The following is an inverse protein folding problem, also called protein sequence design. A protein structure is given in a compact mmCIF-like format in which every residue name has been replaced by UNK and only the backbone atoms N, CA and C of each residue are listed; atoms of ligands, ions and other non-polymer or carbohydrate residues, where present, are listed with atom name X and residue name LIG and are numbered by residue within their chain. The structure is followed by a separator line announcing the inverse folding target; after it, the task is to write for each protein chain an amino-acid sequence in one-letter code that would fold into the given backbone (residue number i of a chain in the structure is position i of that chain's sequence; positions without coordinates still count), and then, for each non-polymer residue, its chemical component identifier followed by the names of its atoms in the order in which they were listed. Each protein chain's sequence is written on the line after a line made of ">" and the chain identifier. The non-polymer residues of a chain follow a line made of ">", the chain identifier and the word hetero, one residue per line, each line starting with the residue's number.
data_IF_195776981000
#
_entry.id   IF_195776981000
#
_cell.length_a   1.000
_cell.length_b   1.000
_cell.length_c   1.000
_cell.angle_alpha   90.00
_cell.angle_beta   90.00
_cell.angle_gamma   90.00
#
_symmetry.space_group_name_H-M   'P 1'
#
loop_
_entity.id
_entity.type
_entity.pdbx_description
1 polymer ?
#
# COMPACT_ATOMS: atom_id res chain seq x y z
N UNK A 1 14.06 -9.42 -0.76
CA UNK A 1 14.59 -9.43 -2.53
C UNK A 1 15.52 -10.17 -2.71
N UNK A 2 17.21 -10.69 -2.36
CA UNK A 2 17.78 -11.10 -2.75
C UNK A 2 17.47 -12.56 -2.75
N UNK A 3 16.96 -13.59 -1.69
CA UNK A 3 16.45 -14.69 -1.33
C UNK A 3 15.23 -14.86 -2.53
N UNK A 4 14.61 -13.73 -3.48
CA UNK A 4 14.13 -14.51 -4.88
C UNK A 4 14.69 -14.86 -5.89
N UNK A 5 16.30 -14.83 -6.19
CA UNK A 5 17.09 -14.98 -7.26
C UNK A 5 18.35 -15.93 -6.92
N UNK A 6 18.16 -17.12 -5.61
CA UNK A 6 18.76 -18.19 -5.64
C UNK A 6 18.59 -19.47 -6.49
N UNK A 7 19.94 -19.32 -7.19
CA UNK A 7 19.48 -20.86 -7.76
C UNK A 7 19.15 -22.37 -6.82
N UNK A 8 18.89 -23.08 -7.50
CA UNK A 8 18.45 -24.74 -7.77
C UNK A 8 19.24 -25.31 -6.46
N UNK A 9 20.51 -24.77 -6.19
CA UNK A 9 21.79 -24.81 -5.34
C UNK A 9 21.94 -24.22 -4.23
N UNK A 10 21.08 -23.23 -3.90
CA UNK A 10 20.83 -22.59 -2.56
C UNK A 10 21.99 -21.46 -3.22
N UNK A 11 22.47 -20.93 -4.04
CA UNK A 11 23.57 -20.11 -4.42
C UNK A 11 23.27 -18.95 -5.36
N UNK A 12 23.46 -17.56 -5.02
CA UNK A 12 23.77 -16.39 -5.80
C UNK A 12 24.83 -16.09 -6.53
N UNK A 13 24.70 -14.94 -7.15
CA UNK A 13 26.10 -14.31 -7.71
C UNK A 13 26.29 -13.41 -6.72
N UNK A 14 27.41 -13.14 -6.30
CA UNK A 14 28.11 -12.33 -5.34
C UNK A 14 28.27 -10.87 -5.91
N UNK A 15 27.27 -9.55 -5.08
CA UNK A 15 27.92 -8.24 -5.56
C UNK A 15 29.22 -7.78 -5.14
N UNK A 16 30.19 -8.42 -4.42
CA UNK A 16 30.87 -7.41 -4.20
C UNK A 16 32.28 -7.43 -4.82
N UNK A 17 32.80 -6.31 -4.55
CA UNK A 17 33.98 -5.79 -5.46
C UNK A 17 35.35 -7.05 -6.09
N UNK A 18 35.22 -7.85 -5.19
CA UNK A 18 35.85 -9.25 -5.81
C UNK A 18 35.42 -9.84 -6.34
N UNK A 19 34.07 -10.79 -6.44
CA UNK A 19 33.05 -11.71 -7.45
C UNK A 19 32.68 -10.61 -8.29
N UNK A 20 32.41 -9.59 -8.38
CA UNK A 20 31.46 -8.55 -9.61
C UNK A 20 30.43 -9.28 -10.10
N UNK A 21 29.91 -9.78 -9.07
CA UNK A 21 28.38 -10.60 -9.55
C UNK A 21 28.77 -11.92 -11.19
N UNK A 22 30.35 -12.34 -10.88
CA UNK A 22 30.65 -13.49 -12.13
C UNK A 22 30.33 -14.76 -10.97
N UNK A 23 30.88 -14.70 -9.46
CA UNK A 23 31.00 -15.74 -8.62
C UNK A 23 29.55 -16.46 -8.11
N UNK A 24 29.08 -16.86 -8.36
CA UNK A 24 27.70 -17.80 -7.18
C UNK A 24 28.78 -17.93 -5.84
N UNK A 25 28.05 -17.74 -5.05
CA UNK A 25 28.57 -17.92 -3.63
C UNK A 25 26.53 -18.22 -2.69
N UNK A 26 26.87 -19.35 -1.65
CA UNK A 26 25.71 -19.82 -0.69
C UNK A 26 25.52 -18.11 0.31
N UNK A 27 24.39 -18.20 0.53
CA UNK A 27 23.88 -16.61 0.79
C UNK A 27 24.57 -16.31 1.98
N UNK A 28 25.45 -17.27 3.31
CA UNK A 28 26.13 -16.65 4.15
C UNK A 28 27.75 -16.68 3.76
N UNK A 29 28.22 -17.11 2.49
CA UNK A 29 29.53 -16.62 2.07
C UNK A 29 28.99 -15.50 1.15
N UNK A 30 28.13 -15.21 0.60
CA UNK A 30 27.77 -13.93 -0.13
C UNK A 30 27.62 -12.60 0.86
N UNK A 31 27.42 -12.73 1.81
CA UNK A 31 27.20 -11.99 3.05
C UNK A 31 28.61 -11.87 3.71
N UNK A 32 29.11 -12.63 4.27
CA UNK A 32 30.41 -12.79 4.54
C UNK A 32 31.60 -11.71 3.52
N UNK A 33 31.56 -11.72 2.09
CA UNK A 33 32.36 -11.78 1.06
C UNK A 33 31.72 -10.01 1.04
N UNK A 34 30.58 -9.97 1.19
CA UNK A 34 29.81 -8.00 0.66
C UNK A 34 30.51 -7.69 2.04
N UNK A 35 30.53 -7.64 3.45
CA UNK A 35 30.61 -7.47 4.64
C UNK A 35 32.10 -7.20 4.53
N UNK A 36 33.46 -8.13 4.15
CA UNK A 36 34.59 -8.04 3.78
C UNK A 36 35.04 -7.48 2.63
N UNK A 37 34.41 -7.46 1.43
CA UNK A 37 35.00 -6.70 0.59
C UNK A 37 34.27 -5.48 -0.23
N UNK A 38 33.04 -5.21 0.38
CA UNK A 38 31.89 -3.84 0.06
C UNK A 38 31.46 -4.78 -0.98
N UNK A 39 30.59 -4.02 -1.93
CA UNK A 39 29.81 -4.32 -2.93
C UNK A 39 30.54 -3.54 -3.75
N UNK A 40 30.20 -3.41 -4.68
CA UNK A 40 31.03 -3.77 -6.02
C UNK A 40 30.46 -2.21 -6.48
N UNK A 41 30.79 -0.85 -6.62
CA UNK A 41 30.48 1.05 -6.39
C UNK A 41 29.56 1.00 -7.88
N UNK A 42 30.59 -0.29 -9.21
CA UNK A 42 30.04 -0.01 -9.98
C UNK A 42 28.51 -0.69 -10.47
N UNK A 43 28.03 -1.37 -9.71
CA UNK A 43 26.74 -2.32 -9.73
C UNK A 43 25.76 -1.25 -9.02
N UNK A 44 25.36 -0.62 -10.06
CA UNK A 44 24.19 0.15 -9.43
C UNK A 44 22.70 0.09 -9.98
N UNK A 45 22.65 -1.10 -10.52
CA UNK A 45 21.56 -1.64 -11.25
C UNK A 45 21.36 -3.12 -10.89
N UNK A 46 20.34 -3.77 -10.45
CA UNK A 46 20.37 -4.83 -9.47
C UNK A 46 19.55 -5.79 -10.08
N UNK A 47 20.18 -6.08 -11.57
CA UNK A 47 19.90 -7.12 -12.65
C UNK A 47 19.69 -8.48 -12.21
N UNK A 48 20.80 -8.64 -11.41
CA UNK A 48 21.11 -10.10 -11.26
C UNK A 48 20.11 -10.75 -9.76
N UNK A 49 19.74 -9.28 -8.88
CA UNK A 49 19.22 -8.90 -7.74
C UNK A 49 17.56 -8.52 -7.49
N UNK A 50 16.97 -8.39 -7.88
CA UNK A 50 15.73 -8.18 -8.25
C UNK A 50 15.09 -7.02 -8.70
N UNK A 51 15.79 -6.29 -9.41
CA UNK A 51 15.38 -4.93 -9.94
C UNK A 51 15.14 -5.14 -11.32
N UNK A 52 13.60 -5.11 -11.58
CA UNK A 52 13.55 -5.22 -13.19
C UNK A 52 13.82 -4.43 -14.09
N UNK A 53 14.30 -5.05 -14.87
CA UNK A 53 14.77 -4.37 -16.33
C UNK A 53 13.20 -3.36 -16.79
N UNK A 54 13.26 -1.82 -15.84
CA UNK A 54 12.37 -0.83 -17.12
C UNK A 54 13.15 -0.80 -18.33
N UNK A 55 12.64 -1.24 -19.38
CA UNK A 55 12.58 -1.18 -20.92
C UNK A 55 11.30 0.24 -20.71
N UNK A 56 12.14 1.15 -20.44
CA UNK A 56 11.21 2.55 -20.63
C UNK A 56 12.42 2.91 -22.51
N UNK A 57 11.22 2.50 -22.98
CA UNK A 57 11.43 3.25 -24.70
C UNK A 57 10.90 4.79 -24.66
N UNK A 58 11.60 5.69 -24.69
CA UNK A 58 11.45 7.62 -24.58
C UNK A 58 12.55 7.67 -24.91
N UNK A 59 12.63 8.14 -26.27
CA UNK A 59 12.85 9.66 -26.44
C UNK A 59 12.45 10.09 -26.56
N UNK A 60 12.55 11.65 -26.51
CA UNK A 60 12.18 12.79 -26.33
C UNK A 60 11.18 13.56 -24.96
N UNK A 61 11.31 13.88 -24.14
CA UNK A 61 11.34 15.50 -24.29
C UNK A 61 11.90 16.10 -22.85
N UNK A 62 12.75 17.46 -23.17
CA UNK A 62 13.42 18.10 -22.29
C UNK A 62 12.45 19.16 -21.52
N UNK A 63 11.96 19.08 -20.57
CA UNK A 63 11.69 19.88 -19.44
C UNK A 63 12.23 20.20 -18.30
N UNK A 64 13.00 21.27 -17.70
CA UNK A 64 14.14 21.85 -16.32
C UNK A 64 13.53 21.23 -15.15
N UNK A 65 13.97 20.39 -14.59
CA UNK A 65 14.25 20.40 -13.07
C UNK A 65 15.77 20.49 -12.83
N UNK A 66 16.48 21.83 -12.45
CA UNK A 66 17.77 21.55 -11.95
C UNK A 66 17.54 20.96 -10.46
N UNK A 67 18.27 19.65 -10.38
CA UNK A 67 18.56 19.42 -9.30
C UNK A 67 19.53 19.97 -8.74
N UNK A 68 19.78 20.34 -7.58
CA UNK A 68 21.42 20.62 -6.82
C UNK A 68 22.40 19.41 -6.95
N UNK A 69 23.08 19.28 -8.04
CA UNK A 69 24.46 18.86 -7.74
C UNK A 69 25.11 19.48 -6.82
N UNK A 70 25.28 18.82 -5.57
CA UNK A 70 26.16 19.20 -4.54
C UNK A 70 27.79 18.08 -5.00
N UNK A 71 28.25 18.70 -4.94
CA UNK A 71 29.42 18.25 -5.48
C UNK A 71 30.81 17.75 -4.59
N UNK A 72 29.93 17.11 -3.94
CA UNK A 72 30.93 16.99 -2.37
C UNK A 72 31.09 15.52 -2.19
N UNK A 73 31.15 14.48 -3.16
CA UNK A 73 31.30 13.30 -2.98
C UNK A 73 32.28 12.54 -4.34
N UNK A 74 33.57 13.44 -4.20
CA UNK A 74 34.78 12.67 -5.30
C UNK A 74 35.93 12.67 -4.35
N UNK A 75 35.83 13.17 -3.62
CA UNK A 75 37.32 12.97 -2.32
C UNK A 75 37.04 11.35 -1.60
N UNK A 76 36.57 10.29 -1.98
CA UNK A 76 36.62 8.65 -1.80
C UNK A 76 37.64 8.34 -1.80
N UNK A 77 38.69 8.65 -0.84
CA UNK A 77 39.65 7.87 -0.46
C UNK A 77 40.26 6.22 -0.83
N UNK A 78 40.83 7.17 -2.36
CA UNK A 78 42.17 5.98 -3.09
C UNK A 78 43.19 5.61 -2.15
N UNK A 79 43.44 6.27 -1.33
CA UNK A 79 45.10 6.24 -0.25
C UNK A 79 44.89 4.57 0.29
N UNK A 80 43.88 4.34 1.25
CA UNK A 80 43.88 3.03 1.52
C UNK A 80 44.73 1.66 0.80
N UNK A 81 43.79 1.73 -0.25
CA UNK A 81 44.20 0.34 -1.24
C UNK A 81 45.91 0.90 -2.03
N UNK A 82 46.18 1.85 -1.85
CA UNK A 82 47.60 2.00 -2.10
C UNK A 82 48.07 1.65 -1.01
N UNK A 83 48.51 1.76 0.15
CA UNK A 83 48.58 1.81 1.36
C UNK A 83 48.91 0.20 1.90
N UNK A 84 47.72 -0.45 1.38
CA UNK A 84 47.68 -2.13 1.79
C UNK A 84 48.84 -2.73 0.77
N UNK A 85 48.62 -2.56 -0.27
CA UNK A 85 49.78 -3.05 -1.39
C UNK A 85 51.37 -2.39 -0.99
N UNK A 86 51.65 -1.15 -0.36
CA UNK A 86 52.90 -0.75 -0.27
C UNK A 86 52.79 -1.70 1.11
N UNK A 87 52.47 -2.02 1.97
CA UNK A 87 52.66 -2.83 2.91
C UNK A 87 53.01 -4.42 2.81
N UNK A 88 52.55 -4.85 2.18
CA UNK A 88 53.35 -5.91 1.40
C UNK A 88 54.21 -6.53 0.38
N UNK A 89 54.41 -5.09 -0.01
CA UNK A 89 56.17 -5.04 -0.96
C UNK A 89 56.81 -4.78 0.17
N UNK A 90 57.01 -4.28 1.50
CA UNK A 90 57.67 -3.63 2.72
C UNK A 90 57.77 -5.07 3.16
N UNK A 91 56.75 -5.77 3.25
CA UNK A 91 56.75 -7.26 4.05
C UNK A 91 57.80 -8.59 3.33
N UNK A 92 57.81 -8.00 2.12
CA UNK A 92 58.62 -9.44 0.76
C UNK A 92 59.48 -8.75 0.82
N UNK A 93 60.25 -7.73 1.10
CA UNK A 93 61.58 -7.01 1.24
C UNK A 93 62.55 -7.64 2.22
N UNK A 94 63.46 -8.56 2.26
CA UNK A 94 63.98 -9.36 3.57
C UNK A 94 64.60 -8.22 4.64
N UNK A 95 64.29 -8.59 5.10
CA UNK A 95 65.53 -8.47 6.40
C UNK A 95 65.82 -6.85 6.43
N UNK A 96 65.12 -5.82 6.79
CA UNK A 96 64.81 -4.42 7.57
C UNK A 96 66.12 -4.01 7.31
N UNK A 97 66.59 -3.73 5.58
CA UNK A 97 67.49 -2.67 5.52
C UNK A 97 67.21 -1.27 5.49
N UNK A 98 67.75 -0.31 6.62
CA UNK A 98 67.59 0.50 7.04
C UNK A 98 68.73 1.70 6.09
N UNK A 99 68.32 2.58 5.19
CA UNK A 99 69.39 3.51 4.49
C UNK A 99 69.49 4.32 4.65
N UNK A 100 70.66 5.06 5.30
CA UNK A 100 71.05 6.39 6.05
C UNK A 100 70.76 7.33 4.85
N UNK A 101 70.56 7.22 3.67
CA UNK A 101 70.46 8.50 2.56
C UNK A 101 69.49 7.81 1.84
N UNK A 102 68.72 8.36 0.67
CA UNK A 102 68.50 8.50 -0.61
C UNK A 102 69.51 7.62 -1.52
N UNK A 103 70.14 8.50 -1.25
CA UNK A 103 72.04 7.87 -2.17
C UNK A 103 72.61 6.58 -1.60
N UNK A 104 72.87 6.39 -0.71
CA UNK A 104 72.56 5.36 -0.24
C UNK A 104 71.83 3.84 -0.60
N UNK A 105 70.37 4.59 -0.42
CA UNK A 105 69.29 3.40 -1.13
C UNK A 105 69.25 2.52 -2.56
N UNK A 106 69.93 4.07 -3.42
CA UNK A 106 69.60 3.93 -4.78
C UNK A 106 70.82 2.91 -5.22
N UNK A 107 72.01 3.08 -4.19
CA UNK A 107 73.22 2.37 -4.38
C UNK A 107 72.97 0.72 -4.99
N UNK A 108 71.78 0.48 -3.82
CA UNK A 108 71.27 -0.63 -3.51
C UNK A 108 69.75 -1.33 -3.95
N UNK A 109 69.56 -1.44 -5.32
CA UNK A 109 68.48 -1.91 -6.09
C UNK A 109 67.94 -3.43 -5.30
N UNK A 110 66.88 -3.73 -5.11
CA UNK A 110 66.02 -4.66 -4.71
C UNK A 110 66.07 -5.66 -6.02
N UNK A 111 66.24 -7.02 -5.78
CA UNK A 111 66.94 -8.16 -7.06
C UNK A 111 65.32 -8.04 -7.49
N UNK A 112 64.22 -8.00 -6.74
CA UNK A 112 63.19 -7.90 -7.45
C UNK A 112 62.63 -6.38 -8.52
N UNK A 113 63.07 -5.68 -8.57
CA UNK A 113 62.44 -4.58 -8.96
C UNK A 113 63.86 -4.26 -10.43
N UNK A 114 63.43 -3.18 -11.14
CA UNK A 114 64.21 -2.59 -11.74
C UNK A 114 64.76 -1.45 -11.52
N UNK A 115 66.08 -0.93 -12.34
CA UNK A 115 66.70 -0.05 -11.29
C UNK A 115 65.62 1.63 -11.36
N UNK A 116 65.11 1.97 -12.16
CA UNK A 116 63.96 2.86 -12.16
C UNK A 116 63.09 2.85 -11.52
N UNK A 117 62.41 1.71 -11.27
CA UNK A 117 61.27 1.29 -10.78
C UNK A 117 61.76 1.68 -8.89
N UNK A 118 62.88 0.97 -9.11
CA UNK A 118 63.73 1.27 -7.65
C UNK A 118 64.43 2.85 -7.67
N UNK A 119 64.43 3.49 -8.18
CA UNK A 119 64.77 4.91 -8.19
C UNK A 119 63.24 5.53 -7.76
N UNK A 120 61.95 5.32 -8.50
CA UNK A 120 60.80 5.96 -8.41
C UNK A 120 60.31 5.68 -6.87
N UNK A 121 60.43 4.51 -6.58
CA UNK A 121 60.17 4.24 -4.79
C UNK A 121 61.44 4.82 -3.29
N UNK A 122 62.34 5.20 -4.40
CA UNK A 122 63.36 6.25 -3.84
C UNK A 122 62.89 7.47 -3.83
N UNK A 123 62.26 7.78 -4.51
CA UNK A 123 61.92 9.46 -4.87
C UNK A 123 60.44 9.75 -3.87
N UNK A 124 59.45 8.42 -4.31
CA UNK A 124 58.36 8.63 -3.65
C UNK A 124 58.62 8.62 -1.74
N UNK A 125 59.37 7.47 -1.42
CA UNK A 125 59.23 7.76 0.27
C UNK A 125 60.30 8.97 0.86
N UNK A 126 61.27 9.32 0.28
CA UNK A 126 62.19 10.59 0.61
C UNK A 126 61.50 11.94 0.09
N UNK A 127 60.07 11.94 -0.69
CA UNK A 127 59.11 12.91 -0.87
C UNK A 127 58.52 13.71 0.36
N UNK A 128 58.54 14.85 0.26
CA UNK A 128 58.09 15.74 1.27
C UNK A 128 56.50 14.94 1.91
N UNK A 129 56.06 14.66 0.94
CA UNK A 129 54.60 14.61 1.00
C UNK A 129 54.36 13.32 1.77
N UNK A 130 55.58 12.24 1.38
CA UNK A 130 55.28 11.27 1.91
C UNK A 130 55.61 10.88 3.74
N UNK A 131 57.15 12.10 3.64
CA UNK A 131 57.88 12.48 5.35
C UNK A 131 57.03 13.43 5.97
N UNK A 132 55.87 14.01 5.58
CA UNK A 132 55.46 14.92 6.14
C UNK A 132 53.82 13.43 6.84
N UNK A 133 53.65 12.44 5.82
CA UNK A 133 52.40 11.87 6.28
C UNK A 133 52.85 10.55 7.15
N UNK A 134 54.41 10.13 6.99
CA UNK A 134 54.94 9.36 7.79
C UNK A 134 55.09 9.36 9.21
N UNK A 135 55.40 10.70 9.70
CA UNK A 135 55.80 11.91 10.72
C UNK A 135 54.24 11.49 11.37
N UNK A 136 53.60 12.08 10.58
CA UNK A 136 52.13 11.98 11.36
C UNK A 136 51.36 10.72 11.45
N UNK A 137 51.84 10.08 10.98
CA UNK A 137 51.44 8.39 11.25
C UNK A 137 52.00 7.94 12.38
N UNK A 138 53.29 8.11 12.52
CA UNK A 138 54.25 8.13 13.99
C UNK A 138 53.43 8.36 15.06
N UNK A 139 53.58 9.87 14.92
CA UNK A 139 52.60 10.43 16.06
C UNK A 139 51.10 9.91 16.69
N UNK A 140 50.14 9.43 15.54
CA UNK A 140 49.05 8.71 14.90
C UNK A 140 49.23 7.70 16.08
N UNK A 141 50.34 7.22 15.55
CA UNK A 141 50.36 5.67 16.49
C UNK A 141 50.89 5.65 17.91
N UNK A 142 51.68 6.42 18.14
CA UNK A 142 51.91 6.75 19.61
C UNK A 142 51.01 7.33 20.68
N UNK A 143 49.64 7.41 19.92
CA UNK A 143 48.60 7.90 20.41
C UNK A 143 47.57 6.55 20.81
N UNK A 144 47.61 4.99 20.50
CA UNK A 144 47.20 3.83 20.69
C UNK A 144 47.52 3.60 21.93
N UNK A 145 46.42 3.62 22.59
CA UNK A 145 46.37 3.02 24.38
C UNK A 145 46.77 1.29 24.44
N UNK A 146 45.86 0.89 23.27
CA UNK A 146 45.89 -0.49 23.18
C UNK A 146 46.53 -1.02 22.36
N UNK A 147 47.54 -1.82 21.97
CA UNK A 147 47.81 -2.58 20.49
C UNK A 147 46.96 -3.86 19.98
N UNK A 148 46.36 -4.29 18.70
CA UNK A 148 46.02 -5.81 19.04
C UNK A 148 46.87 -6.77 18.68
N UNK A 149 46.75 -7.89 18.63
CA UNK A 149 47.85 -8.82 18.37
C UNK A 149 47.62 -9.65 16.98
N UNK A 150 46.44 -8.85 16.53
CA UNK A 150 46.00 -9.65 15.13
C UNK A 150 46.97 -9.88 14.13
N UNK A 151 47.89 -8.89 14.33
CA UNK A 151 49.13 -9.12 12.63
C UNK A 151 48.17 -8.24 11.71
N UNK A 152 48.76 -8.71 10.77
CA UNK A 152 48.13 -8.54 8.98
C UNK A 152 46.56 -8.93 9.13
N UNK A 153 46.11 -9.75 9.83
CA UNK A 153 44.76 -10.25 9.95
C UNK A 153 43.90 -8.64 10.29
N UNK A 154 43.38 -8.42 9.96
CA UNK A 154 41.73 -7.60 9.96
C UNK A 154 40.98 -8.15 11.23
N UNK A 155 39.88 -7.66 11.77
CA UNK A 155 39.55 -8.38 12.91
C UNK A 155 38.53 -9.04 12.25
N UNK A 156 37.93 -8.27 11.53
CA UNK A 156 36.84 -9.20 10.43
C UNK A 156 37.19 -10.59 10.03
N UNK A 157 38.47 -10.94 9.53
CA UNK A 157 38.67 -11.93 9.07
C UNK A 157 38.98 -12.96 10.48
N UNK A 158 39.28 -12.33 11.29
CA UNK A 158 39.56 -12.90 13.06
C UNK A 158 38.23 -13.79 13.25
N UNK A 159 37.26 -12.61 12.83
CA UNK A 159 35.94 -12.99 13.16
C UNK A 159 35.22 -14.16 11.91
N UNK A 160 35.54 -14.27 11.02
CA UNK A 160 34.89 -15.04 9.94
C UNK A 160 35.59 -16.04 10.21
N UNK A 161 37.11 -16.47 11.02
CA UNK A 161 37.78 -17.69 11.02
C UNK A 161 37.66 -18.36 12.74
N UNK A 162 36.81 -17.65 13.34
CA UNK A 162 36.17 -17.81 14.55
C UNK A 162 34.69 -18.66 14.30
N UNK A 163 33.88 -18.09 13.58
CA UNK A 163 32.49 -18.72 12.89
C UNK A 163 32.44 -20.39 11.96
N UNK A 164 33.70 -20.11 11.88
CA UNK A 164 33.98 -21.92 11.56
C UNK A 164 34.88 -22.88 12.18
N UNK A 165 35.21 -21.99 13.43
CA UNK A 165 35.52 -23.34 14.41
C UNK A 165 34.63 -23.37 15.33
N UNK A 166 33.37 -22.92 15.68
CA UNK A 166 32.26 -22.81 16.54
C UNK A 166 30.75 -22.48 16.40
N UNK A 167 30.33 -23.65 16.15
CA UNK A 167 28.82 -23.24 15.60
C UNK A 167 27.72 -21.83 16.71
N UNK A 168 27.89 -20.66 16.33
CA UNK A 168 27.19 -20.12 17.10
C UNK A 168 27.37 -18.46 16.78
N UNK A 169 26.60 -17.34 17.28
CA UNK A 169 26.98 -15.93 17.08
C UNK A 169 28.50 -15.72 18.05
N UNK A 170 29.18 -15.32 17.59
CA UNK A 170 30.34 -14.78 18.04
C UNK A 170 30.23 -13.93 19.20
N UNK A 171 30.15 -13.95 20.45
CA UNK A 171 30.19 -12.99 21.22
C UNK A 171 31.65 -11.91 21.27
N UNK A 172 31.03 -10.70 20.91
CA UNK A 172 31.74 -9.88 20.78
C UNK A 172 33.01 -9.47 22.16
N UNK A 173 32.89 -10.00 22.82
CA UNK A 173 33.87 -9.82 24.23
C UNK A 173 35.12 -11.28 23.82
N UNK A 174 34.61 -12.14 23.49
CA UNK A 174 35.33 -13.31 22.87
C UNK A 174 35.94 -12.97 21.60
N UNK A 175 35.37 -11.90 20.53
CA UNK A 175 36.19 -11.40 19.65
C UNK A 175 37.76 -10.35 19.98
N UNK A 176 37.19 -9.88 20.71
CA UNK A 176 37.72 -8.61 21.27
C UNK A 176 39.07 -9.41 21.93
N UNK A 177 39.04 -10.21 22.93
CA UNK A 177 39.89 -11.26 23.52
C UNK A 177 40.87 -11.70 22.39
N UNK A 178 40.23 -12.45 21.63
CA UNK A 178 40.74 -13.38 20.13
C UNK A 178 41.95 -11.82 19.52
N UNK A 179 41.48 -10.55 19.38
CA UNK A 179 42.41 -9.95 18.68
C UNK A 179 43.36 -9.50 19.53
N UNK A 180 43.42 -9.43 20.89
CA UNK A 180 43.87 -8.24 22.12
C UNK A 180 45.29 -9.25 23.04
N UNK A 181 45.32 -10.66 22.12
CA UNK A 181 45.98 -11.99 22.94
C UNK A 181 46.63 -12.51 22.16
N UNK A 182 48.12 -12.93 22.25
CA UNK A 182 49.15 -13.65 21.28
C UNK A 182 48.40 -14.96 21.51
N UNK A 183 49.12 -15.53 20.57
CA UNK A 183 49.06 -17.89 20.36
C UNK A 183 48.88 -17.89 21.91
N UNK A 184 49.65 -17.56 23.15
CA UNK A 184 49.87 -18.31 24.32
C UNK A 184 48.79 -17.67 25.11
N UNK A 185 47.76 -16.99 24.80
CA UNK A 185 46.76 -16.31 25.05
C UNK A 185 47.24 -14.98 26.63
N UNK A 186 48.28 -14.49 25.86
CA UNK A 186 48.63 -13.39 27.05
C UNK A 186 47.70 -11.93 26.23
N UNK A 187 47.78 -11.40 26.90
CA UNK A 187 47.40 -10.24 26.87
C UNK A 187 48.22 -8.82 26.19
N UNK A 188 47.64 -8.16 25.05
CA UNK A 188 49.23 -7.28 24.95
C UNK A 188 49.62 -6.62 25.38
N UNK A 189 48.65 -5.55 26.66
CA UNK A 189 48.79 -4.60 27.45
C UNK A 189 47.64 -5.21 28.78
N UNK A 190 47.88 -4.53 29.57
CA UNK A 190 47.35 -4.43 30.94
C UNK A 190 45.92 -3.79 30.76
N UNK A 191 45.38 -2.92 29.80
CA UNK A 191 44.84 -1.97 29.31
C UNK A 191 44.02 -2.73 28.66
N UNK A 192 44.59 -3.62 27.79
CA UNK A 192 43.25 -4.42 26.82
C UNK A 192 42.95 -5.58 27.89
N UNK A 193 43.68 -6.18 28.80
CA UNK A 193 42.99 -6.86 29.94
C UNK A 193 41.76 -5.76 31.27
N UNK A 194 42.03 -5.21 31.13
CA UNK A 194 40.68 -3.82 31.98
C UNK A 194 39.66 -3.95 31.08
N UNK A 195 39.69 -3.57 29.73
CA UNK A 195 38.92 -3.35 28.74
C UNK A 195 37.81 -4.70 28.49
N UNK A 196 38.57 -5.95 28.99
CA UNK A 196 37.96 -7.06 28.45
C UNK A 196 37.25 -7.30 30.00
N UNK A 197 37.71 -7.35 31.28
CA UNK A 197 36.86 -7.65 32.10
C UNK A 197 35.63 -6.50 32.60
N UNK A 198 35.53 -4.88 31.61
CA UNK A 198 34.67 -4.64 31.34
C UNK A 198 33.81 -5.22 30.52
N UNK A 199 33.57 -5.86 29.32
CA UNK A 199 33.07 -6.21 28.91
C UNK A 199 32.47 -7.37 29.43
N UNK A 200 32.91 -8.60 30.07
CA UNK A 200 32.98 -9.77 30.66
C UNK A 200 31.50 -9.20 31.45
N UNK A 201 30.34 -10.34 31.47
CA UNK A 201 29.42 -10.06 31.79
C UNK A 201 28.49 -9.23 31.93
N UNK A 202 28.48 -8.36 30.75
CA UNK A 202 27.34 -7.38 29.73
C UNK A 202 27.12 -7.71 28.51
N UNK A 203 25.59 -7.44 28.36
CA UNK A 203 24.86 -8.03 27.15
C UNK A 203 25.35 -6.78 26.46
N UNK A 204 26.18 -6.43 25.55
CA UNK A 204 26.57 -5.40 24.66
C UNK A 204 26.42 -5.92 23.28
N UNK A 205 25.96 -5.02 22.22
CA UNK A 205 25.86 -5.21 21.09
C UNK A 205 27.42 -5.06 20.15
N UNK A 206 27.52 -5.66 19.33
CA UNK A 206 29.01 -6.10 18.94
C UNK A 206 29.32 -4.09 18.25
N UNK A 207 28.55 -3.58 17.52
CA UNK A 207 28.23 -2.08 17.88
C UNK A 207 28.61 -1.36 19.05
N UNK A 208 28.31 -1.26 20.03
CA UNK A 208 28.07 -0.57 21.55
C UNK A 208 29.72 -0.86 22.07
N UNK A 209 30.27 -2.39 21.56
CA UNK A 209 31.55 -2.65 22.06
C UNK A 209 32.57 -1.94 21.16
N UNK A 210 32.61 -1.95 19.81
CA UNK A 210 33.35 -1.66 19.42
C UNK A 210 33.44 0.12 19.15
N UNK A 211 32.49 1.00 19.46
CA UNK A 211 32.24 2.04 19.90
C UNK A 211 33.22 2.77 20.78
N UNK A 212 32.50 2.14 22.17
CA UNK A 212 33.29 2.66 23.34
C UNK A 212 35.06 2.08 23.27
N UNK A 213 35.42 0.75 22.46
CA UNK A 213 36.54 0.56 22.88
C UNK A 213 37.37 1.51 21.97
N UNK A 214 37.17 1.43 20.43
CA UNK A 214 38.03 2.06 19.37
C UNK A 214 37.31 3.49 18.83
N UNK A 215 36.42 3.77 20.14
CA UNK A 215 35.70 5.29 19.61
C UNK A 215 34.87 5.54 18.39
N UNK A 216 34.37 6.56 18.58
CA UNK A 216 33.62 6.46 16.67
C UNK A 216 33.93 7.50 15.98
N UNK A 217 33.55 7.31 15.04
CA UNK A 217 33.89 7.76 13.83
C UNK A 217 33.02 8.34 13.21
N UNK A 218 32.26 9.09 12.15
CA UNK A 218 31.11 9.78 11.21
C UNK A 218 31.30 8.54 10.13
N UNK A 219 30.08 8.11 9.52
CA UNK A 219 30.42 7.35 8.38
C UNK A 219 30.54 5.37 8.66
N UNK A 220 31.20 4.94 9.63
CA UNK A 220 31.51 3.77 10.01
C UNK A 220 31.92 3.66 11.68
N UNK A 221 31.72 2.18 11.76
CA UNK A 221 32.00 1.55 13.22
C UNK A 221 33.45 1.41 12.92
N UNK A 222 34.78 1.79 14.16
CA UNK A 222 35.92 1.10 13.57
C UNK A 222 35.80 -0.28 14.04
N UNK A 223 36.52 -1.23 13.24
CA UNK A 223 36.99 -2.42 13.92
C UNK A 223 35.62 -3.17 13.04
N UNK A 224 34.75 -2.76 12.67
CA UNK A 224 34.01 -3.43 11.88
C UNK A 224 33.94 -3.21 10.17
N UNK A 225 34.05 -2.72 10.03
CA UNK A 225 34.75 -2.51 8.48
C UNK A 225 33.02 -1.12 7.78
N UNK A 226 32.91 -0.99 6.32
CA UNK A 226 32.44 0.32 6.40
C UNK A 226 30.98 0.02 5.68
N UNK A 227 30.77 -1.23 6.24
CA UNK A 227 29.48 -1.48 5.96
C UNK A 227 28.49 -1.13 7.14
N UNK A 228 28.75 -0.78 8.06
CA UNK A 228 28.42 -0.73 9.51
C UNK A 228 28.41 0.75 9.80
N UNK A 229 26.91 1.38 10.09
CA UNK A 229 26.99 2.77 10.22
C UNK A 229 26.85 2.70 11.72
N UNK A 230 27.17 3.73 12.15
CA UNK A 230 27.38 3.63 13.82
C UNK A 230 25.49 4.65 13.71
N UNK A 231 25.14 4.11 15.28
CA UNK A 231 24.13 5.18 15.33
C UNK A 231 23.98 6.90 15.35
N UNK A 232 23.28 7.44 14.74
CA UNK A 232 23.06 8.83 14.66
C UNK A 232 23.76 9.84 16.19
N UNK A 233 24.53 10.32 15.89
CA UNK A 233 25.77 11.27 16.92
C UNK A 233 24.59 11.87 17.71
N UNK A 234 24.40 11.75 18.83
CA UNK A 234 23.65 12.76 19.85
C UNK A 234 23.69 14.75 20.01
N UNK A 235 24.99 14.42 19.01
CA UNK A 235 24.77 15.83 19.04
C UNK A 235 24.04 16.89 18.01
N UNK A 236 22.70 16.16 17.40
CA UNK A 236 21.90 16.77 16.34
C UNK A 236 20.84 17.45 17.65
N UNK A 237 21.06 17.43 19.14
CA UNK A 237 19.94 18.23 19.69
C UNK A 237 19.25 19.59 19.65
N UNK A 238 20.16 20.63 19.05
CA UNK A 238 19.65 22.13 18.36
C UNK A 238 18.92 22.10 17.42
N UNK A 239 19.32 21.27 16.05
CA UNK A 239 18.12 21.07 14.90
C UNK A 239 17.28 20.48 15.04
N UNK A 240 16.84 19.17 16.05
CA UNK A 240 15.95 18.64 16.50
C UNK A 240 14.47 19.60 16.69
N UNK A 241 14.47 20.29 17.04
CA UNK A 241 13.56 20.97 17.88
C UNK A 241 12.48 21.61 16.83
N UNK A 242 13.12 22.70 15.76
CA UNK A 242 12.66 23.05 14.96
C UNK A 242 12.37 22.46 13.62
N UNK A 243 12.82 21.20 13.28
CA UNK A 243 12.04 20.22 12.61
C UNK A 243 11.07 19.05 13.26
N UNK A 244 11.29 19.25 14.84
CA UNK A 244 10.05 18.62 15.16
C UNK A 244 8.69 19.79 15.25
N UNK A 245 9.03 21.13 15.40
CA UNK A 245 8.08 22.15 15.02
C UNK A 245 7.55 22.16 13.92
N UNK A 246 8.44 22.36 12.82
CA UNK A 246 7.68 22.46 11.66
C UNK A 246 7.09 20.70 11.18
N UNK A 247 7.40 19.69 11.50
CA UNK A 247 6.66 18.58 11.84
C UNK A 247 5.30 18.42 12.03
N UNK A 248 4.82 19.19 13.70
CA UNK A 248 3.78 19.37 14.13
C UNK A 248 2.98 20.27 13.45
N UNK A 249 3.75 21.54 13.18
CA UNK A 249 2.71 22.32 12.47
C UNK A 249 2.52 21.77 11.08
N UNK A 250 2.67 20.88 9.98
CA UNK A 250 3.00 20.20 9.15
C UNK A 250 1.55 19.36 9.08
N UNK A 251 1.34 18.60 10.35
CA UNK A 251 0.73 17.65 10.94
C UNK A 251 -0.64 18.57 11.18
N UNK A 252 -0.97 19.60 11.83
CA UNK A 252 -1.87 20.04 11.94
C UNK A 252 -2.49 21.08 11.22
N UNK A 253 -1.85 21.15 9.81
CA UNK A 253 -2.14 21.46 8.19
C UNK A 253 -2.98 20.58 7.66
N UNK A 254 -2.57 19.25 7.81
CA UNK A 254 -3.16 17.99 7.22
C UNK A 254 -4.03 17.62 8.24
N UNK A 255 -4.70 17.96 9.16
CA UNK A 255 -5.44 17.53 9.84
C UNK A 255 -6.45 18.36 9.62
N UNK A 256 -6.38 19.91 9.45
CA UNK A 256 -7.14 20.80 9.13
C UNK A 256 -8.23 20.36 7.91
N UNK A 257 -6.37 20.48 6.99
CA UNK A 257 -7.37 20.21 5.14
C UNK A 257 -8.07 18.36 5.35
N UNK A 258 -7.77 17.91 6.03
CA UNK A 258 -8.53 16.71 6.09
C UNK A 258 -10.13 16.90 6.55
N UNK A 259 -10.28 17.53 7.73
CA UNK A 259 -11.44 17.90 8.26
C UNK A 259 -12.04 18.85 7.28
N UNK A 260 -11.05 19.83 6.61
CA UNK A 260 -12.52 20.50 5.43
C UNK A 260 -12.92 19.81 4.31
N UNK A 261 -12.18 18.72 3.90
CA UNK A 261 -12.61 17.88 3.20
C UNK A 261 -13.68 16.94 3.33
N UNK A 262 -13.66 16.64 4.52
CA UNK A 262 -14.72 15.84 5.15
C UNK A 262 -16.12 16.53 5.35
N UNK A 263 -16.42 17.75 5.99
CA UNK A 263 -17.11 18.73 5.48
C UNK A 263 -17.62 18.77 4.30
N UNK A 264 -17.26 19.18 3.13
CA UNK A 264 -17.11 19.10 1.68
C UNK A 264 -18.06 17.89 1.50
N UNK A 265 -17.86 16.68 1.65
CA UNK A 265 -18.25 15.55 1.82
C UNK A 265 -19.39 15.53 1.87
N UNK A 266 -19.30 15.99 3.14
CA UNK A 266 -21.02 15.49 3.73
C UNK A 266 -21.91 16.55 3.54
N UNK A 267 -21.76 17.64 2.58
CA UNK A 267 -22.21 18.50 2.45
C UNK A 267 -22.74 18.07 1.09
N UNK A 268 -21.78 17.55 0.28
CA UNK A 268 -22.32 16.96 -1.55
C UNK A 268 -23.22 15.91 -0.88
N UNK A 269 -23.00 14.96 -0.21
CA UNK A 269 -23.91 13.47 0.32
C UNK A 269 -25.30 14.31 0.55
N UNK A 270 -25.21 15.40 1.85
CA UNK A 270 -26.22 16.11 1.85
C UNK A 270 -27.11 16.26 0.54
N UNK A 271 -26.43 17.75 0.16
CA UNK A 271 -27.42 17.66 -1.72
C UNK A 271 -27.75 16.14 -2.62
N UNK A 272 -26.98 15.22 -2.71
CA UNK A 272 -27.35 13.92 -3.13
C UNK A 272 -28.15 13.35 -2.41
N UNK A 273 -28.31 13.52 -1.08
CA UNK A 273 -29.72 12.92 -0.48
C UNK A 273 -30.83 13.90 -0.58
N UNK A 274 -31.01 15.01 -0.39
CA UNK A 274 -31.93 15.63 -1.08
C UNK A 274 -32.67 15.99 -2.26
N UNK A 275 -31.99 15.70 -3.54
CA UNK A 275 -31.91 15.69 -4.61
C UNK A 275 -32.82 14.42 -5.04
N UNK A 276 -32.32 13.14 -4.19
CA UNK A 276 -32.76 12.09 -3.96
C UNK A 276 -34.00 11.45 -3.51
N UNK A 277 -34.29 12.79 -2.49
CA UNK A 277 -35.97 12.76 -1.87
C UNK A 277 -36.72 13.60 -2.60
N UNK A 278 -36.16 14.30 -3.23
CA UNK A 278 -37.36 15.16 -4.33
C UNK A 278 -37.77 14.30 -5.59
N UNK A 279 -37.04 13.74 -6.15
CA UNK A 279 -36.86 12.83 -7.23
C UNK A 279 -37.91 11.33 -7.06
N UNK A 280 -37.93 10.72 -5.57
CA UNK A 280 -39.12 10.21 -4.98
C UNK A 280 -40.15 10.76 -4.88
N UNK A 281 -40.39 11.23 -3.87
CA UNK A 281 -41.66 12.67 -4.05
C UNK A 281 -42.02 12.77 -5.15
N UNK A 282 -41.63 13.08 -6.05
CA UNK A 282 -42.20 13.65 -7.78
C UNK A 282 -42.53 12.01 -8.18
N UNK A 283 -41.59 11.10 -8.02
CA UNK A 283 -42.48 9.41 -8.52
C UNK A 283 -43.54 8.97 -7.69
N UNK A 284 -43.70 9.47 -6.22
CA UNK A 284 -44.75 9.13 -5.94
C UNK A 284 -45.92 10.17 -6.38
N UNK A 285 -45.91 11.00 -6.19
CA UNK A 285 -46.97 11.84 -6.98
C UNK A 285 -47.42 11.87 -7.92
N UNK A 286 -46.66 10.91 -9.43
CA UNK A 286 -46.65 10.49 -10.27
C UNK A 286 -47.79 9.04 -10.18
N UNK A 287 -47.37 8.47 -9.29
CA UNK A 287 -48.31 7.10 -8.59
C UNK A 287 -49.45 7.45 -7.96
N UNK A 288 -49.72 8.36 -7.33
CA UNK A 288 -51.12 8.90 -6.72
C UNK A 288 -51.71 9.81 -7.98
N UNK A 289 -51.49 9.97 -8.59
CA UNK A 289 -52.18 11.33 -9.87
C UNK A 289 -52.44 9.89 -10.78
N UNK A 290 -51.27 9.14 -11.19
CA UNK A 290 -52.43 7.80 -12.19
C UNK A 290 -53.35 6.95 -11.19
N UNK A 291 -53.00 6.71 -10.24
CA UNK A 291 -54.24 6.10 -8.95
C UNK A 291 -55.38 6.71 -9.22
N UNK A 292 -55.24 8.01 -8.69
CA UNK A 292 -56.25 8.96 -8.64
C UNK A 292 -57.09 8.68 -10.42
N UNK A 293 -56.72 8.83 -11.27
CA UNK A 293 -56.98 8.50 -12.91
C UNK A 293 -57.64 7.89 -12.94
N UNK A 294 -57.10 6.62 -12.12
CA UNK A 294 -57.83 5.15 -12.73
C UNK A 294 -58.84 4.87 -11.95
N UNK A 295 -59.14 5.67 -10.57
CA UNK A 295 -60.33 5.32 -9.62
C UNK A 295 -61.17 6.36 -10.30
N UNK A 296 -60.93 7.61 -10.88
CA UNK A 296 -62.22 8.12 -11.55
C UNK A 296 -62.68 7.42 -12.62
N UNK A 297 -62.01 6.75 -13.44
CA UNK A 297 -62.36 6.19 -15.06
C UNK A 297 -63.14 4.81 -14.30
N UNK A 298 -62.77 4.07 -13.03
CA UNK A 298 -63.32 2.58 -12.79
C UNK A 298 -64.68 3.47 -11.80
N UNK A 299 -64.67 4.55 -11.19
CA UNK A 299 -66.29 5.58 -10.63
C UNK A 299 -66.93 5.79 -12.48
N UNK A 300 -66.21 6.23 -13.02
CA UNK A 300 -66.96 6.12 -14.12
C UNK A 300 -67.70 5.55 -15.05
N UNK A 301 -67.05 4.36 -15.22
CA UNK A 301 -68.16 2.89 -15.40
C UNK A 301 -68.78 2.39 -14.77
N UNK A 302 -68.51 2.60 -13.51
CA UNK A 302 -69.77 1.86 -12.38
C UNK A 302 -70.99 2.71 -12.42
N UNK A 303 -70.31 4.25 -12.63
CA UNK A 303 -72.58 5.31 -12.89
C UNK A 303 -72.60 4.97 -14.09
N UNK A 304 -72.10 4.87 -15.36
CA UNK A 304 -72.69 4.15 -16.84
C UNK A 304 -73.36 2.54 -16.66
N UNK A 305 -72.45 2.14 -15.85
CA UNK A 305 -73.45 0.31 -15.52
C UNK A 305 -74.23 0.69 -14.63
N UNK A 306 -74.32 1.41 -13.66
CA UNK A 306 -75.65 1.85 -12.98
C UNK A 306 -76.94 2.79 -13.86
N UNK A 307 -76.64 3.40 -15.06
CA UNK A 307 -77.24 3.65 -15.34
C UNK A 307 -77.97 3.02 -16.55
N UNK A 308 -77.41 2.17 -17.03
CA UNK A 308 -77.77 1.25 -18.22
C UNK A 308 -79.02 0.40 -17.32
N UNK A 309 -78.18 -0.21 -16.34
CA UNK A 309 -79.12 -0.98 -15.31
C UNK A 309 -80.45 0.07 -14.95
N UNK A 310 -80.72 0.92 -14.38
CA UNK A 310 -82.27 1.57 -14.19
C UNK A 310 -82.41 2.07 -15.79
N UNK A 311 -82.14 2.35 -16.26
CA UNK A 311 -82.59 2.26 -18.00
C UNK A 311 -83.41 0.48 -18.59
N UNK A 312 -82.29 -0.03 -18.06
CA UNK A 312 -83.07 -1.53 -18.43
C UNK A 312 -84.34 -1.92 -17.31
N UNK A 313 -84.07 -1.44 -16.19
CA UNK A 313 -85.12 -1.66 -15.18
C UNK A 313 -86.29 -0.74 -15.52
N UNK A 314 -86.87 0.70 -15.87
CA UNK A 314 -87.64 1.28 -15.89
C UNK A 314 -88.04 0.70 -17.86
N UNK A 315 -87.47 0.27 -18.74
CA UNK A 315 -88.04 -0.30 -19.76
C UNK A 315 -88.93 -1.45 -19.65
N UNK A 316 -88.42 -2.74 -18.29
CA UNK A 316 -88.99 -3.90 -18.15
C UNK A 316 -90.01 -3.20 -17.31
N UNK A 317 -90.43 -2.46 -16.11
CA UNK A 317 -91.70 -1.57 -15.98
C UNK A 317 -92.38 -0.90 -16.68
N UNK A 318 -92.54 -0.18 -17.46
CA UNK A 318 -92.97 0.41 -19.00
C UNK A 318 -93.90 -0.84 -19.66
N UNK A 319 -92.70 -1.73 -19.60
CA UNK A 319 -93.24 -2.81 -20.73
C UNK A 319 -94.99 -3.89 -19.87
N UNK A 320 -94.05 -3.84 -18.47
CA UNK A 320 -94.93 -4.77 -17.20
C UNK A 320 -96.08 -3.36 -17.04
N UNK A 321 -96.08 -2.57 -17.59
CA UNK A 321 -97.52 -1.32 -16.95
C UNK A 321 -98.49 -1.12 -18.61
N UNK A 322 -97.69 -1.64 -19.75
CA UNK A 322 -98.31 -1.62 -20.93
C UNK A 322 -99.37 -2.44 -20.88
N UNK A 323 -98.46 -3.80 -20.54
CA UNK A 323 -99.46 -5.41 -20.20
C UNK A 323 -100.70 -5.28 -19.25
N UNK A 324 -99.94 -4.44 -18.38
CA UNK A 324 -101.45 -4.78 -16.94
C UNK A 324 -102.25 -3.73 -17.67
N UNK A 325 -102.36 -2.17 -19.02
CA UNK A 325 -103.28 -1.42 -19.23
C UNK A 325 -103.83 -2.17 -19.76
N UNK A 326 -103.15 -3.18 -20.98
CA UNK A 326 -103.84 -4.18 -21.80
C UNK A 326 -104.77 -5.42 -21.53
N UNK A 327 -104.36 -5.70 -20.22
CA UNK A 327 -105.29 -6.52 -20.02
C UNK A 327 -106.38 -5.62 -19.02
N UNK A 328 -106.56 -4.91 -17.92
CA UNK A 328 -107.62 -4.20 -17.91
C UNK A 328 -108.37 -3.74 -18.99
N UNK A 329 -107.73 -3.44 -19.85
CA UNK A 329 -108.90 -2.81 -21.34
C UNK A 329 -109.41 -4.24 -22.03
N UNK A 330 -109.18 -5.47 -21.76
CA UNK A 330 -109.64 -6.29 -22.33
C UNK A 330 -110.64 -7.05 -21.34
N UNK A 331 -110.09 -7.21 -20.11
CA UNK A 331 -111.38 -7.05 -18.94
C UNK A 331 -112.55 -6.48 -19.00
N UNK A 332 -112.12 -5.08 -19.66
CA UNK A 332 -113.51 -4.24 -19.98
C UNK A 332 -113.98 -4.04 -20.65
N UNK A 333 -113.58 -4.49 -21.81
CA UNK A 333 -114.21 -5.08 -23.27
C UNK A 333 -114.79 -6.16 -23.60
N UNK A 334 -114.60 -6.77 -22.19
CA UNK A 334 -115.23 -8.47 -21.63
C UNK A 334 -116.15 -7.79 -20.73
N UNK A 335 -116.70 -7.07 -19.72
CA UNK A 335 -116.85 -6.98 -19.22
C UNK A 335 -118.52 -5.88 -19.98
N UNK A 336 -118.12 -5.11 -20.68
CA UNK A 336 -118.94 -4.57 -21.81
C UNK A 336 -119.83 -5.64 -22.34
N UNK A 337 -118.91 -5.99 -23.04
CA UNK A 337 -119.66 -7.48 -24.47
C UNK A 337 -120.79 -8.69 -23.00
N UNK A 338 -120.45 -8.91 -21.93
CA UNK A 338 -121.48 -9.35 -21.12
C UNK A 338 -122.71 -8.60 -20.83
N UNK A 339 -122.68 -7.13 -20.18
CA UNK A 339 -123.45 -6.03 -19.84
C UNK A 339 -124.40 -6.35 -20.75
N UNK A 340 -123.86 -6.09 -22.81
CA UNK A 340 -124.89 -5.93 -23.81
C UNK A 340 -125.14 -7.28 -24.05
N UNK A 341 -125.23 -8.14 -23.61
CA UNK A 341 -125.15 -9.85 -23.66
C UNK A 341 -126.64 -9.69 -22.63
N UNK A 342 -126.19 -9.29 -21.54
CA UNK A 342 -127.03 -9.84 -20.53
C UNK A 342 -127.99 -8.40 -20.49
N UNK A 343 -128.58 -7.32 -21.46
CA UNK A 343 -129.20 -6.33 -21.52
C UNK A 343 -130.11 -7.01 -22.76
N UNK A 344 -129.33 -7.52 -23.66
CA UNK A 344 -130.45 -8.31 -25.18
C UNK A 344 -131.17 -9.63 -24.16
N UNK A 345 -130.13 -10.21 -23.54
CA UNK A 345 -131.28 -11.60 -22.89
C UNK A 345 -132.63 -10.60 -21.85
N UNK A 346 -132.65 -9.77 -21.20
CA UNK A 346 -133.46 -8.99 -20.29
C UNK A 346 -134.10 -8.40 -21.44
N UNK A 347 -134.03 -7.72 -22.66
CA UNK A 347 -134.90 -7.62 -23.29
C UNK A 347 -135.66 -8.46 -24.42
N UNK A 348 -135.04 -9.05 -24.14
CA UNK A 348 -135.51 -10.46 -25.20
C UNK A 348 -136.90 -11.21 -24.02
N UNK A 349 -136.46 -10.94 -22.75
CA UNK A 349 -137.35 -11.85 -21.31
C UNK A 349 -138.45 -10.75 -21.68
N UNK A 350 -138.48 -9.50 -21.57
CA UNK A 350 -139.33 -8.85 -21.31
C UNK A 350 -140.13 -8.53 -22.45
N UNK A 351 -139.95 -8.89 -23.83
CA UNK A 351 -140.81 -8.89 -25.02
C UNK A 351 -141.32 -9.85 -24.93
N UNK A 352 -140.83 -11.11 -24.60
CA UNK A 352 -141.31 -12.56 -24.56
C UNK A 352 -143.03 -12.47 -23.52
N UNK A 353 -142.46 -11.63 -22.37
CA UNK A 353 -143.26 -11.96 -21.27
C UNK A 353 -144.10 -10.83 -21.73
N UNK A 354 -144.27 -9.70 -22.19
CA UNK A 354 -144.89 -8.43 -23.18
C UNK A 354 -146.04 -9.74 -23.58
N UNK A 355 -145.48 -10.27 -24.34
CA UNK A 355 -146.20 -10.81 -25.95
C UNK A 355 -147.34 -11.88 -24.69
N UNK A 356 -146.70 -12.65 -23.85
CA UNK A 356 -147.58 -13.81 -22.61
C UNK A 356 -148.66 -12.89 -22.12
N UNK A 357 -148.58 -11.58 -21.66
CA UNK A 357 -149.56 -10.47 -20.79
C UNK A 357 -150.56 -9.86 -21.97
N UNK A 358 -149.89 -9.75 -23.42
CA UNK A 358 -150.98 -9.27 -24.49
C UNK A 358 -152.03 -10.77 -24.63
N UNK A 359 -151.47 -11.84 -24.91
CA UNK A 359 -152.00 -12.89 -24.99
C UNK A 359 -153.44 -13.19 -24.12
N UNK A 360 -152.79 -12.67 -22.52
CA UNK A 360 -153.67 -13.38 -21.59
C UNK A 360 -154.92 -11.80 -21.23
N UNK A 361 -155.04 -10.89 -21.78
CA UNK A 361 -155.85 -9.87 -21.80
C UNK A 361 -156.37 -9.66 -23.32
N UNK A 362 -155.92 -10.08 -24.11
CA UNK A 362 -156.25 -9.69 -25.23
C UNK A 362 -158.15 -10.97 -25.87
N UNK A 363 -158.22 -11.50 -24.63
CA UNK A 363 -159.59 -12.34 -25.34
C UNK A 363 -160.41 -12.21 -24.04
N UNK A 364 -161.43 -11.43 -23.89
CA UNK A 364 -162.80 -11.49 -23.30
C UNK A 364 -163.89 -10.68 -24.75
N UNK A 365 -164.22 -11.23 -25.65
CA UNK A 365 -165.70 -10.60 -26.27
C UNK A 365 -166.62 -10.36 -25.36
N UNK A 366 -167.69 -9.90 -24.55
CA UNK A 366 -168.42 -10.00 -24.42
C UNK A 366 -169.99 -9.76 -23.06
#
# INVERSE_FOLDING_TARGET
>A
MAACCVDSRGQIRCPCRKCRNVVFQVLDKMEDHIYINGFDVSYKSWVFHGEGIQLTSQLSQESGASLPYSDDDLEGDNSDRMEEMLTDVRAGLDGGRKFPSKEAALLKPHPDTTEEQWKELCDLFTSEAFMKRSEQNKKNRSKLTVNHAAGSRSFQRTRACMKNQESGNINPAELYKKNYTNKDEIWTSEGAREIYCDLEGKTYTEIEVYSEILGKKSGYVRGLGRAVKPPPSSTLTTQSSDLQHQLAKARDEIEAMRAAREKDLQEFAKKQAEMEATLRDHREEQRVEQERIRLEQEERMKREQERMRIEHEERIQLEQERMRKEQERLRAEISKELEKKMSSVMEKKMSDMSKRLFSQFGGSKR
#
